data_IF_334754693572
#
_entry.id   IF_334754693572
#
_cell.length_a   1.000
_cell.length_b   1.000
_cell.length_c   1.000
_cell.angle_alpha   90.00
_cell.angle_beta   90.00
_cell.angle_gamma   90.00
#
_symmetry.space_group_name_H-M   'P 1'
#
loop_
_entity.id
_entity.type
_entity.pdbx_description
1 polymer ?
#
# COMPACT_ATOMS: atom_id res chain seq x y z
N UNK A 1 30.22 35.34 -26.84
CA UNK A 1 30.25 34.57 -25.73
C UNK A 1 29.28 33.97 -25.57
N UNK A 2 29.45 32.14 -25.56
CA UNK A 2 28.72 31.03 -25.50
C UNK A 2 28.09 30.27 -24.61
N UNK A 3 27.13 30.01 -24.18
CA UNK A 3 26.83 29.33 -23.55
C UNK A 3 25.92 29.17 -22.52
N UNK A 4 24.37 29.76 -22.83
CA UNK A 4 23.48 29.49 -21.38
C UNK A 4 23.00 28.12 -22.11
N UNK A 5 23.29 26.87 -20.46
CA UNK A 5 23.35 25.76 -20.56
C UNK A 5 21.11 25.51 -19.64
N UNK A 6 20.63 25.78 -20.68
CA UNK A 6 19.60 25.25 -20.48
C UNK A 6 19.63 23.67 -20.47
N UNK A 7 18.81 24.11 -18.71
CA UNK A 7 18.85 23.05 -17.26
C UNK A 7 18.20 22.24 -18.13
N UNK A 8 18.34 21.09 -18.82
CA UNK A 8 17.33 20.19 -18.91
C UNK A 8 16.29 19.78 -18.11
N UNK A 9 15.06 20.04 -18.16
CA UNK A 9 14.06 19.48 -17.28
C UNK A 9 14.54 17.87 -17.01
N UNK A 10 15.10 17.67 -15.71
CA UNK A 10 14.88 16.92 -14.97
C UNK A 10 13.96 15.93 -14.77
N UNK A 11 13.32 14.91 -16.03
CA UNK A 11 12.44 13.98 -15.36
C UNK A 11 12.87 12.98 -14.65
N UNK A 12 12.03 13.91 -13.45
CA UNK A 12 12.26 12.81 -12.56
C UNK A 12 12.02 11.53 -12.56
N UNK A 13 12.57 10.46 -12.56
CA UNK A 13 12.25 9.25 -12.92
C UNK A 13 11.21 8.58 -12.38
N UNK A 14 10.18 7.97 -13.16
CA UNK A 14 9.45 7.53 -12.57
C UNK A 14 9.34 6.67 -11.53
N UNK A 15 8.74 6.86 -10.25
CA UNK A 15 8.70 5.81 -8.73
C UNK A 15 8.83 4.59 -9.05
N UNK A 16 10.59 4.10 -9.05
CA UNK A 16 10.62 2.55 -9.49
C UNK A 16 10.03 1.29 -8.66
N UNK A 17 9.79 1.88 -7.47
CA UNK A 17 8.29 1.45 -6.50
C UNK A 17 7.33 2.13 -6.03
N UNK A 18 6.38 2.21 -6.83
CA UNK A 18 5.49 3.00 -6.84
C UNK A 18 4.42 2.46 -4.99
N UNK A 19 4.53 1.60 -4.67
CA UNK A 19 3.88 0.95 -3.21
C UNK A 19 5.14 0.88 -2.39
N UNK A 20 4.78 1.31 -1.24
CA UNK A 20 5.66 0.64 -0.28
C UNK A 20 5.00 -0.23 1.07
N UNK A 21 5.39 -1.57 1.22
CA UNK A 21 5.03 -2.27 2.07
C UNK A 21 4.87 -1.70 3.56
N UNK A 22 3.79 -1.50 4.49
CA UNK A 22 3.91 -1.01 5.47
C UNK A 22 3.18 -1.92 6.80
N UNK A 23 3.79 -2.52 7.65
CA UNK A 23 3.22 -3.22 8.82
C UNK A 23 2.68 -2.20 10.00
N UNK A 24 1.33 -2.26 10.38
CA UNK A 24 0.76 -1.04 10.96
C UNK A 24 1.17 -1.51 12.60
N UNK A 25 0.93 -3.44 12.85
CA UNK A 25 1.29 -3.48 13.91
C UNK A 25 2.44 -2.92 14.83
N UNK A 26 3.70 -3.88 13.69
CA UNK A 26 5.19 -3.43 14.40
C UNK A 26 5.38 -2.41 14.82
N UNK A 27 4.83 -1.43 13.88
CA UNK A 27 5.33 -0.02 13.12
C UNK A 27 4.84 1.09 14.87
N UNK A 28 3.33 0.40 14.83
CA UNK A 28 2.49 1.20 16.08
C UNK A 28 3.66 0.75 17.64
N UNK A 29 3.68 -0.62 17.65
CA UNK A 29 4.64 -1.18 18.90
C UNK A 29 6.07 -0.05 18.75
N UNK A 30 6.47 0.15 18.01
CA UNK A 30 7.96 0.43 18.07
C UNK A 30 7.42 2.38 18.43
N UNK A 31 6.30 2.70 18.10
CA UNK A 31 6.19 4.43 17.87
C UNK A 31 5.20 4.86 18.81
N UNK A 32 4.66 4.54 19.73
CA UNK A 32 3.80 4.34 20.74
C UNK A 32 4.51 5.95 21.62
N UNK A 33 5.66 5.55 22.02
CA UNK A 33 6.34 7.17 22.71
C UNK A 33 6.65 8.34 22.32
N UNK A 34 5.98 8.47 20.72
CA UNK A 34 6.02 9.93 19.93
C UNK A 34 5.06 10.80 20.29
N UNK A 35 5.19 11.61 20.06
CA UNK A 35 4.25 12.44 19.56
C UNK A 35 3.53 12.59 18.52
N UNK A 36 2.37 13.09 18.33
CA UNK A 36 1.51 12.88 16.86
C UNK A 36 2.55 13.40 15.85
N UNK A 37 2.82 14.89 16.45
CA UNK A 37 3.73 15.90 15.20
C UNK A 37 5.10 14.75 15.09
N UNK A 38 5.65 14.52 16.11
CA UNK A 38 6.92 13.82 16.07
C UNK A 38 7.07 12.28 15.21
N UNK A 39 5.73 11.56 15.11
CA UNK A 39 4.91 10.25 14.14
C UNK A 39 4.67 10.92 12.63
N UNK A 40 4.22 11.46 12.63
CA UNK A 40 4.18 12.56 11.05
C UNK A 40 5.11 13.18 10.27
N UNK A 41 6.60 13.15 11.19
CA UNK A 41 7.46 13.76 10.30
C UNK A 41 8.45 12.66 10.31
N UNK A 42 8.39 11.48 11.05
CA UNK A 42 9.23 10.59 11.20
C UNK A 42 8.24 9.55 9.77
N UNK A 43 7.15 9.75 9.76
CA UNK A 43 6.38 8.90 8.29
C UNK A 43 6.70 9.33 6.98
N UNK A 44 6.71 10.69 7.11
CA UNK A 44 7.13 11.96 5.86
C UNK A 44 8.66 11.50 5.58
N UNK A 45 9.82 11.47 6.27
CA UNK A 45 10.83 10.66 6.51
C UNK A 45 11.15 9.47 5.58
N UNK A 46 10.35 8.51 6.20
CA UNK A 46 10.26 6.91 5.44
C UNK A 46 9.80 6.74 3.99
N UNK A 47 8.63 8.22 4.08
CA UNK A 47 8.44 8.11 2.54
C UNK A 47 9.73 8.95 1.37
N UNK A 48 10.25 10.09 1.94
CA UNK A 48 10.98 10.39 1.62
C UNK A 48 12.18 9.40 0.86
N UNK A 49 12.55 8.45 1.73
CA UNK A 49 13.61 7.45 1.83
C UNK A 49 13.45 6.65 0.76
N UNK A 50 12.03 5.92 0.91
CA UNK A 50 11.52 4.84 0.41
C UNK A 50 11.71 5.28 -1.57
N UNK A 51 10.92 7.11 -1.89
CA UNK A 51 11.14 7.39 -2.95
C UNK A 51 12.83 7.38 -3.72
N UNK A 52 13.69 7.47 -2.81
CA UNK A 52 14.98 8.02 -3.02
C UNK A 52 15.98 6.65 -3.14
N UNK A 53 17.26 7.42 -4.36
CA UNK A 53 17.32 5.28 -5.38
C UNK A 53 18.19 4.98 -4.52
N UNK A 54 18.28 4.98 -3.10
CA UNK A 54 19.42 4.65 -2.14
C UNK A 54 18.38 4.00 -1.12
N UNK A 55 17.06 3.98 -0.94
CA UNK A 55 16.55 4.00 0.03
C UNK A 55 17.21 4.76 1.57
N UNK A 56 17.64 6.01 1.71
CA UNK A 56 18.36 7.12 2.66
C UNK A 56 18.09 8.35 2.33
N UNK A 57 18.61 9.03 3.45
CA UNK A 57 18.46 10.74 3.58
C UNK A 57 19.74 10.99 4.08
N UNK A 58 19.97 12.70 3.03
CA UNK A 58 20.89 13.22 3.46
C UNK A 58 21.00 13.74 4.65
N UNK A 59 23.11 13.43 5.19
CA UNK A 59 22.99 14.32 6.72
C UNK A 59 22.53 16.01 6.87
N UNK A 60 21.29 16.33 6.21
CA UNK A 60 21.34 17.80 6.43
C UNK A 60 20.01 18.52 6.71
N UNK A 61 20.22 18.68 8.08
CA UNK A 61 19.13 19.31 8.96
C UNK A 61 18.23 20.60 7.95
N UNK A 62 18.35 20.98 7.63
CA UNK A 62 17.46 21.99 6.71
C UNK A 62 16.58 21.00 5.89
N UNK A 63 17.83 20.20 4.89
CA UNK A 63 16.63 19.40 3.91
C UNK A 63 15.45 18.13 5.17
N UNK A 64 16.11 17.88 5.94
CA UNK A 64 15.20 17.05 6.62
C UNK A 64 14.42 17.62 7.51
N UNK A 65 14.12 19.16 8.16
CA UNK A 65 13.33 19.76 8.44
C UNK A 65 11.90 19.70 7.52
N UNK A 66 12.77 20.39 5.89
CA UNK A 66 11.67 20.64 4.57
C UNK A 66 11.39 19.50 4.72
N UNK A 67 11.57 18.12 4.45
CA UNK A 67 10.82 16.86 4.21
C UNK A 67 10.02 16.62 5.09
N UNK A 68 10.34 16.67 6.18
CA UNK A 68 9.40 16.40 7.61
C UNK A 68 8.45 17.56 7.87
N UNK A 69 8.29 18.37 6.67
CA UNK A 69 7.20 19.83 6.77
C UNK A 69 7.10 20.60 8.38
N UNK A 70 8.69 20.62 8.45
CA UNK A 70 8.52 21.17 10.05
C UNK A 70 9.16 22.61 10.17
N UNK A 71 9.20 23.42 10.96
CA UNK A 71 10.36 24.50 10.94
C UNK A 71 11.68 23.96 11.48
N UNK A 72 12.53 24.84 11.22
CA UNK A 72 13.77 24.28 11.65
C UNK A 72 14.33 24.10 13.01
N UNK A 73 13.37 25.26 13.43
CA UNK A 73 13.44 24.77 15.35
C UNK A 73 13.57 24.05 15.71
N UNK A 74 11.74 23.54 15.10
CA UNK A 74 10.86 22.05 15.74
C UNK A 74 12.16 21.18 15.34
N UNK A 75 12.16 21.02 14.32
CA UNK A 75 13.13 20.24 13.59
C UNK A 75 14.32 19.71 14.57
N UNK A 76 15.12 20.55 15.27
CA UNK A 76 16.32 20.38 16.30
C UNK A 76 15.64 19.98 17.61
N UNK A 77 14.65 19.98 17.74
CA UNK A 77 13.67 19.57 19.43
C UNK A 77 13.67 18.17 18.88
N UNK A 78 12.81 17.92 17.75
CA UNK A 78 12.54 16.76 17.68
C UNK A 78 13.42 15.40 16.93
N UNK A 79 14.52 16.00 16.55
CA UNK A 79 15.65 15.25 15.78
C UNK A 79 16.03 14.34 16.36
N UNK A 80 16.30 14.39 17.24
CA UNK A 80 17.36 13.32 18.69
C UNK A 80 16.23 11.82 18.72
N UNK A 81 14.94 12.10 18.94
CA UNK A 81 13.86 10.82 18.68
C UNK A 81 13.38 10.34 17.84
N UNK A 82 13.34 11.29 16.35
CA UNK A 82 13.26 10.40 15.53
C UNK A 82 14.22 10.08 14.40
N UNK A 83 15.46 10.53 14.75
CA UNK A 83 16.44 10.58 14.09
C UNK A 83 17.23 8.72 14.99
N UNK A 84 16.47 8.42 15.85
CA UNK A 84 17.10 7.43 16.91
C UNK A 84 16.78 5.51 16.56
N UNK A 85 15.81 5.76 15.28
CA UNK A 85 14.90 4.55 14.59
C UNK A 85 15.57 4.77 12.93
N UNK A 86 16.98 5.40 13.10
CA UNK A 86 17.50 5.55 11.83
C UNK A 86 19.41 5.48 12.28
N UNK A 87 20.20 4.74 11.30
CA UNK A 87 21.71 4.94 11.51
C UNK A 87 21.90 5.49 10.55
N UNK A 88 23.16 6.39 11.13
CA UNK A 88 24.02 6.96 10.14
C UNK A 88 25.21 6.65 9.59
N UNK A 89 25.13 6.32 8.31
CA UNK A 89 26.62 6.13 8.04
C UNK A 89 27.44 6.90 7.48
N UNK A 90 28.61 6.97 8.52
CA UNK A 90 29.69 8.15 8.84
C UNK A 90 30.30 8.27 7.29
N UNK A 91 30.12 7.22 6.63
CA UNK A 91 31.10 7.36 4.79
C UNK A 91 30.33 7.56 4.33
N UNK A 92 29.23 7.74 4.25
CA UNK A 92 28.09 7.98 3.40
C UNK A 92 27.48 9.38 3.25
N UNK A 93 27.41 10.04 4.59
CA UNK A 93 26.91 10.78 5.50
C UNK A 93 25.28 10.47 5.12
N UNK A 94 24.72 9.62 5.58
CA UNK A 94 23.42 9.14 5.05
C UNK A 94 23.07 8.12 5.73
N UNK A 95 21.36 8.79 5.95
CA UNK A 95 20.72 8.43 6.99
C UNK A 95 20.26 7.02 6.23
N UNK A 96 20.01 5.72 7.14
CA UNK A 96 19.52 4.58 6.56
C UNK A 96 18.82 4.07 7.93
N UNK A 97 17.48 3.16 7.16
CA UNK A 97 17.29 2.49 8.09
C UNK A 97 16.92 0.96 8.08
N UNK A 98 16.86 0.01 8.34
CA UNK A 98 17.34 -1.74 8.53
C UNK A 98 16.12 -1.90 8.04
N UNK A 99 14.99 -2.07 8.19
CA UNK A 99 13.58 -2.18 8.21
C UNK A 99 13.26 -2.08 6.47
N UNK A 100 13.36 -0.67 6.38
CA UNK A 100 12.92 -0.24 4.83
C UNK A 100 13.68 -1.04 3.75
N UNK A 101 15.11 -1.09 4.20
CA UNK A 101 16.46 -1.48 3.08
C UNK A 101 15.73 -2.73 3.02
N UNK A 102 15.46 -3.88 3.40
CA UNK A 102 14.92 -5.72 3.67
C UNK A 102 13.87 -5.43 3.18
N UNK A 103 12.40 -4.27 3.28
CA UNK A 103 11.78 -4.21 2.36
C UNK A 103 11.42 -3.87 1.09
N UNK A 104 12.65 -3.43 0.58
CA UNK A 104 13.17 -2.58 -0.76
C UNK A 104 13.84 -3.45 -1.21
N UNK A 105 14.26 -4.54 -1.25
CA UNK A 105 15.23 -5.72 -1.19
C UNK A 105 14.24 -6.56 -1.94
N UNK A 106 12.99 -6.90 -1.49
CA UNK A 106 12.14 -7.83 -1.73
C UNK A 106 11.00 -7.12 -2.47
N UNK A 107 10.64 -5.77 -2.62
CA UNK A 107 10.21 -5.23 -3.20
C UNK A 107 10.67 -4.91 -4.56
N UNK A 108 11.90 -4.84 -4.88
CA UNK A 108 12.72 -5.19 -6.15
C UNK A 108 12.44 -6.65 -6.68
N UNK A 109 12.67 -7.70 -5.44
CA UNK A 109 12.76 -9.09 -6.40
C UNK A 109 11.98 -9.26 -6.66
N UNK A 110 10.11 -8.53 -6.32
CA UNK A 110 8.77 -8.62 -6.84
C UNK A 110 8.98 -8.57 -8.21
N UNK A 111 9.45 -7.12 -8.41
CA UNK A 111 9.17 -6.84 -9.45
C UNK A 111 10.11 -7.64 -10.49
N UNK A 112 11.17 -7.87 -10.24
CA UNK A 112 11.84 -8.16 -10.99
C UNK A 112 11.51 -9.91 -11.45
N UNK A 113 10.46 -10.42 -10.67
CA UNK A 113 9.82 -11.71 -11.26
C UNK A 113 8.46 -11.62 -11.24
N UNK A 114 7.67 -10.94 -11.27
CA UNK A 114 7.11 -10.08 -11.99
C UNK A 114 6.90 -9.63 -13.68
N UNK A 115 8.59 -9.18 -13.82
CA UNK A 115 8.84 -8.82 -15.12
C UNK A 115 9.04 -10.06 -15.85
N UNK A 116 10.09 -10.89 -15.41
CA UNK A 116 10.35 -11.75 -15.61
C UNK A 116 9.31 -12.98 -15.81
N UNK A 117 7.98 -13.34 -14.97
CA UNK A 117 6.60 -13.76 -15.94
C UNK A 117 6.00 -13.22 -16.75
N UNK A 118 6.31 -11.47 -17.07
CA UNK A 118 5.45 -11.22 -18.70
C UNK A 118 6.10 -11.19 -19.36
N UNK A 119 7.49 -11.64 -19.42
CA UNK A 119 8.43 -11.25 -20.55
C UNK A 119 8.62 -13.31 -21.03
N UNK A 120 8.54 -14.03 -20.62
CA UNK A 120 7.87 -15.74 -20.60
C UNK A 120 6.60 -15.54 -21.16
N UNK A 121 5.55 -15.09 -20.20
CA UNK A 121 4.13 -14.86 -21.03
C UNK A 121 4.32 -14.59 -22.62
N UNK A 122 4.70 -12.91 -22.60
CA UNK A 122 5.07 -12.73 -24.03
C UNK A 122 5.69 -13.27 -25.15
N UNK A 123 6.66 -14.11 -25.16
CA UNK A 123 7.51 -14.45 -25.76
C UNK A 123 6.79 -16.61 -26.25
N UNK A 124 6.51 -16.82 -25.08
CA UNK A 124 5.41 -17.78 -25.38
C UNK A 124 4.10 -17.80 -26.33
N UNK A 125 3.52 -16.60 -26.77
CA UNK A 125 2.53 -16.42 -27.32
C UNK A 125 2.63 -16.89 -29.08
N UNK A 126 4.24 -16.26 -29.30
CA UNK A 126 4.52 -16.63 -30.31
C UNK A 126 4.52 -17.83 -31.03
N UNK A 127 4.42 -19.16 -30.33
CA UNK A 127 3.71 -20.61 -30.52
C UNK A 127 2.43 -21.45 -29.85
N UNK A 128 1.46 -20.68 -30.01
CA UNK A 128 0.34 -21.27 -30.22
C UNK A 128 -0.99 -21.03 -30.72
N UNK A 129 -1.59 -21.50 -31.49
CA UNK A 129 -2.79 -20.82 -32.42
C UNK A 129 -4.11 -20.96 -31.54
N UNK A 130 -4.74 -19.90 -31.39
CA UNK A 130 -5.47 -19.57 -30.29
C UNK A 130 -6.90 -19.91 -30.15
N UNK A 131 -6.96 -21.13 -29.08
CA UNK A 131 -8.08 -21.93 -28.75
C UNK A 131 -8.32 -22.17 -26.97
N UNK A 132 -7.66 -21.22 -26.20
CA UNK A 132 -7.91 -21.03 -25.19
C UNK A 132 -8.63 -19.90 -24.32
N UNK A 133 -9.62 -19.52 -24.37
CA UNK A 133 -10.09 -18.38 -23.82
C UNK A 133 -10.71 -19.07 -22.16
N UNK A 134 -10.29 -18.39 -21.15
CA UNK A 134 -10.15 -18.63 -19.73
C UNK A 134 -12.07 -18.32 -19.89
N UNK A 135 -12.95 -19.52 -19.66
CA UNK A 135 -14.20 -19.13 -19.18
C UNK A 135 -14.25 -18.87 -17.87
N UNK A 136 -14.44 -17.03 -18.36
CA UNK A 136 -14.95 -16.43 -16.76
C UNK A 136 -16.77 -16.20 -17.26
N UNK A 137 -17.13 -16.80 -15.71
CA UNK A 137 -18.42 -16.39 -15.61
C UNK A 137 -19.86 -16.93 -16.74
N UNK A 138 -20.62 -17.83 -16.35
CA UNK A 138 -21.64 -18.07 -16.91
C UNK A 138 -21.96 -17.91 -15.59
N UNK A 139 -23.05 -16.53 -15.15
CA UNK A 139 -23.39 -16.70 -13.97
C UNK A 139 -24.88 -17.15 -13.77
N UNK A 140 -24.92 -17.77 -12.90
CA UNK A 140 -26.38 -18.30 -12.56
C UNK A 140 -27.71 -17.60 -12.45
N UNK A 141 -27.93 -17.54 -13.91
CA UNK A 141 -29.42 -16.92 -14.18
C UNK A 141 -30.64 -18.46 -13.93
N UNK A 142 -31.47 -18.45 -12.74
CA UNK A 142 -32.53 -19.27 -12.66
C UNK A 142 -33.30 -19.50 -13.86
N UNK A 143 -32.95 -20.82 -14.59
CA UNK A 143 -34.78 -21.21 -15.82
C UNK A 143 -35.56 -21.52 -14.89
N UNK A 144 -36.31 -20.56 -14.61
CA UNK A 144 -37.68 -21.14 -14.08
C UNK A 144 -38.26 -22.54 -14.92
N UNK A 145 -38.42 -23.23 -14.21
CA UNK A 145 -39.29 -24.72 -14.74
C UNK A 145 -40.79 -24.59 -15.26
N UNK A 146 -41.55 -24.93 -15.77
CA UNK A 146 -42.62 -25.46 -16.13
C UNK A 146 -43.30 -26.00 -15.01
N UNK A 147 -44.11 -25.64 -14.21
CA UNK A 147 -45.10 -26.44 -13.30
C UNK A 147 -46.00 -27.27 -14.34
N UNK A 148 -45.95 -28.18 -14.00
CA UNK A 148 -47.39 -29.10 -14.14
C UNK A 148 -48.48 -29.24 -12.93
N UNK A 149 -49.45 -29.60 -13.11
CA UNK A 149 -50.49 -29.00 -11.85
C UNK A 149 -51.03 -30.59 -11.61
N UNK A 150 -50.90 -29.92 -10.16
CA UNK A 150 -51.60 -30.82 -8.95
C UNK A 150 -51.48 -32.69 -8.59
N UNK A 151 -51.46 -33.02 -7.63
CA UNK A 151 -52.67 -32.90 -5.80
C UNK A 151 -51.97 -33.67 -5.27
N UNK A 152 -52.42 -33.21 -4.08
CA UNK A 152 -52.03 -34.29 -2.72
C UNK A 152 -51.59 -32.95 -1.70
N UNK A 153 -52.54 -32.70 -0.89
CA UNK A 153 -52.84 -32.45 0.94
C UNK A 153 -51.45 -33.28 1.89
N UNK A 154 -50.87 -32.23 2.78
CA UNK A 154 -50.81 -32.30 4.07
C UNK A 154 -50.00 -31.24 4.81
N UNK A 155 -50.68 -30.45 5.74
CA UNK A 155 -50.21 -29.74 7.11
C UNK A 155 -49.07 -29.60 7.27
N UNK A 156 -49.29 -27.74 7.59
CA UNK A 156 -48.45 -26.89 8.42
C UNK A 156 -47.99 -27.41 9.36
N UNK A 157 -46.71 -26.42 9.55
CA UNK A 157 -45.11 -26.20 10.25
C UNK A 157 -44.91 -24.99 10.44
N UNK A 158 -45.64 -24.47 11.46
CA UNK A 158 -45.02 -22.93 11.57
C UNK A 158 -43.78 -22.40 11.39
N UNK A 159 -43.03 -21.74 11.21
CA UNK A 159 -42.01 -21.19 11.59
C UNK A 159 -41.54 -19.26 11.46
N UNK A 160 -41.47 -18.79 12.62
CA UNK A 160 -41.11 -17.81 13.11
C UNK A 160 -40.11 -17.21 12.00
N UNK A 161 -40.27 -15.60 11.07
CA UNK A 161 -39.67 -15.21 10.70
C UNK A 161 -37.98 -14.70 11.48
N UNK A 162 -37.10 -15.17 11.15
CA UNK A 162 -36.17 -14.84 11.84
C UNK A 162 -35.80 -13.07 11.52
N UNK A 163 -35.69 -12.01 12.16
CA UNK A 163 -35.17 -10.37 11.80
C UNK A 163 -33.93 -10.43 11.22
N UNK A 164 -33.57 -9.87 10.19
CA UNK A 164 -32.22 -9.76 9.91
C UNK A 164 -31.62 -8.60 10.81
N UNK A 165 -30.51 -9.08 10.76
CA UNK A 165 -29.12 -8.02 11.27
C UNK A 165 -29.58 -6.47 11.41
N UNK A 166 -30.26 -6.07 10.21
CA UNK A 166 -30.51 -4.96 9.80
C UNK A 166 -31.29 -3.92 10.94
N UNK A 167 -32.58 -5.04 10.63
CA UNK A 167 -33.85 -4.99 11.76
C UNK A 167 -33.68 -4.49 12.92
N UNK A 168 -33.12 -5.64 13.31
CA UNK A 168 -33.03 -5.63 15.19
C UNK A 168 -31.39 -4.52 14.93
N UNK A 169 -30.78 -3.54 14.28
CA UNK A 169 -30.21 -2.40 14.31
C UNK A 169 -31.12 -0.81 14.57
N UNK A 170 -32.08 -1.40 13.59
CA UNK A 170 -33.06 -0.04 13.53
C UNK A 170 -34.31 0.22 14.51
N UNK A 171 -34.47 -1.12 15.18
CA UNK A 171 -35.04 -0.87 16.78
C UNK A 171 -34.63 0.38 18.13
N UNK A 172 -33.11 -0.40 18.04
CA UNK A 172 -32.05 -0.16 18.94
C UNK A 172 -31.94 1.45 18.92
N UNK A 173 -32.23 2.42 17.86
CA UNK A 173 -31.98 3.80 17.59
C UNK A 173 -33.24 4.66 17.73
N UNK A 174 -34.37 3.61 18.11
CA UNK A 174 -35.69 4.88 18.08
C UNK A 174 -35.95 4.71 19.74
N UNK A 175 -35.50 4.41 20.55
CA UNK A 175 -35.92 4.46 22.24
C UNK A 175 -34.52 5.00 22.79
N UNK A 176 -34.28 6.66 22.34
CA UNK A 176 -33.49 7.82 23.24
C UNK A 176 -34.37 8.83 22.95
#
# INVERSE_FOLDING_TARGET
MPGARRQCARRMPMANLPFMPFWTDAYLADTVHLTTEQHGAYLLLLFQAWRSPDCSLADDDELLALQAKVSPAKWRAMKPVVMAFWKLDKRRKKWVQKRLRIEREKAMERKAKARDSAVTRWKGEKKSDAKALPKHSEGSASRVTPIEEKSGDFSKGARAPKKSSRDLLMEAFQDV
#
